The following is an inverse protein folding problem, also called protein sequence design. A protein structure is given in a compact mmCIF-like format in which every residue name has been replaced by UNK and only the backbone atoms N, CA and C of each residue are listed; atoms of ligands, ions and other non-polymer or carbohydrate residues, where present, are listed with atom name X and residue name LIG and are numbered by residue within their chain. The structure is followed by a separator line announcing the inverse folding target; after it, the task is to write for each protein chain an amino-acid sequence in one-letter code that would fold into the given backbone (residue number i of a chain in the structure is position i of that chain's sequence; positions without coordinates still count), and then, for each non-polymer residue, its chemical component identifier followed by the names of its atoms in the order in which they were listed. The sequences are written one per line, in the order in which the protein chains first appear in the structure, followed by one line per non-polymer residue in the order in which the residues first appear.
data_IF_671113706548
#
_entry.id   IF_671113706548
#
_cell.length_a   1.000
_cell.length_b   1.000
_cell.length_c   1.000
_cell.angle_alpha   90.00
_cell.angle_beta   90.00
_cell.angle_gamma   90.00
#
_symmetry.space_group_name_H-M   'P 1'
#
loop_
_entity.id
_entity.type
_entity.pdbx_description
1 polymer ?
#
# COMPACT_ATOMS: atom_id res chain seq x y z
N UNK A 1 73.81 -4.71 -11.25
CA UNK A 1 73.42 -3.86 -12.26
C UNK A 1 71.63 -3.90 -11.67
N UNK A 2 71.54 -3.14 -10.92
CA UNK A 2 70.76 -1.88 -10.68
C UNK A 2 69.54 -2.10 -11.22
N UNK A 3 68.13 -2.31 -10.11
CA UNK A 3 66.89 -1.60 -9.91
C UNK A 3 65.26 -2.30 -10.61
N UNK A 4 64.35 -2.79 -9.88
CA UNK A 4 63.05 -1.68 -9.85
C UNK A 4 61.78 -2.51 -10.42
N UNK A 5 61.04 -3.05 -9.52
CA UNK A 5 59.28 -3.10 -9.72
C UNK A 5 58.93 -3.06 -8.92
N UNK A 6 58.48 -2.44 -7.88
CA UNK A 6 57.44 -2.28 -6.70
C UNK A 6 56.14 -3.06 -6.94
N UNK A 7 55.48 -3.72 -6.08
CA UNK A 7 53.85 -3.72 -5.89
C UNK A 7 53.78 -4.23 -4.62
N UNK A 8 52.88 -3.10 -3.91
CA UNK A 8 52.64 -3.17 -2.60
C UNK A 8 52.26 -4.10 -2.32
N UNK A 9 52.27 -4.75 -0.77
CA UNK A 9 51.97 -5.56 0.21
C UNK A 9 50.76 -5.50 0.77
N UNK A 10 49.67 -4.98 0.27
CA UNK A 10 48.24 -4.44 0.99
C UNK A 10 47.20 -5.09 1.07
N UNK A 11 47.53 -6.51 0.28
CA UNK A 11 46.17 -7.54 0.11
C UNK A 11 46.40 -8.20 1.04
N UNK A 12 47.04 -8.75 2.02
CA UNK A 12 47.05 -9.84 2.53
C UNK A 12 47.14 -9.71 3.94
N UNK A 13 46.16 -9.12 4.21
CA UNK A 13 45.57 -9.14 5.53
C UNK A 13 44.17 -9.78 5.85
N UNK A 14 43.88 -11.08 5.40
CA UNK A 14 42.82 -12.24 5.34
C UNK A 14 42.59 -12.38 6.62
N UNK A 15 41.92 -12.96 7.12
CA UNK A 15 41.41 -13.89 9.06
C UNK A 15 41.43 -13.70 9.92
N UNK A 16 40.42 -13.25 10.06
CA UNK A 16 39.74 -14.26 11.37
C UNK A 16 38.74 -13.27 12.22
N UNK A 17 37.41 -13.72 12.22
CA UNK A 17 36.49 -14.72 12.47
C UNK A 17 35.55 -14.27 12.29
N UNK A 18 34.74 -16.14 11.76
CA UNK A 18 33.49 -16.42 11.53
C UNK A 18 32.78 -16.64 12.92
N UNK A 19 31.46 -16.34 13.13
CA UNK A 19 30.77 -17.63 13.41
C UNK A 19 29.19 -17.90 12.70
N UNK A 20 28.75 -18.77 12.41
CA UNK A 20 28.05 -19.35 11.56
C UNK A 20 26.51 -18.96 11.66
N UNK A 21 25.41 -18.97 10.92
CA UNK A 21 24.08 -19.62 11.62
C UNK A 21 22.72 -18.33 11.83
N UNK A 22 21.98 -18.37 10.84
CA UNK A 22 20.83 -17.97 11.16
C UNK A 22 19.91 -17.41 10.06
N UNK A 23 19.73 -18.29 8.64
CA UNK A 23 18.79 -17.95 7.86
C UNK A 23 17.77 -17.15 7.77
N UNK A 24 18.19 -15.89 7.41
CA UNK A 24 17.17 -14.99 7.04
C UNK A 24 16.43 -15.76 5.99
N UNK A 25 15.18 -16.35 5.52
CA UNK A 25 14.59 -16.38 4.33
C UNK A 25 14.80 -15.04 3.00
N UNK A 26 15.47 -15.35 2.48
CA UNK A 26 14.98 -14.35 0.96
C UNK A 26 13.61 -14.27 1.35
N UNK A 27 12.77 -12.63 1.61
CA UNK A 27 11.89 -12.56 1.25
C UNK A 27 11.65 -12.59 -0.17
N UNK A 28 10.92 -13.69 -0.26
CA UNK A 28 10.17 -13.96 -1.84
C UNK A 28 9.42 -13.09 -1.21
N UNK A 29 9.57 -12.01 -2.28
CA UNK A 29 8.47 -10.93 -2.70
C UNK A 29 7.57 -11.62 -3.66
N UNK A 30 6.74 -12.55 -2.86
CA UNK A 30 5.17 -13.07 -3.13
C UNK A 30 4.89 -12.40 -4.24
N UNK A 31 4.63 -12.12 -5.33
CA UNK A 31 3.85 -11.37 -6.54
C UNK A 31 2.59 -11.44 -5.68
N UNK A 32 1.80 -10.58 -4.85
CA UNK A 32 0.79 -10.97 -4.59
C UNK A 32 -0.23 -10.43 -6.05
N UNK A 33 -1.29 -11.54 -6.44
CA UNK A 33 -1.96 -11.48 -7.14
C UNK A 33 -2.38 -9.93 -7.69
N UNK A 34 -1.95 -9.78 -8.70
CA UNK A 34 -2.71 -8.32 -9.05
C UNK A 34 -4.44 -7.97 -9.10
N UNK A 35 -4.78 -8.93 -8.12
CA UNK A 35 -6.27 -9.57 -8.44
C UNK A 35 -7.02 -8.47 -7.23
N UNK A 36 -6.33 -8.00 -6.28
CA UNK A 36 -6.83 -7.15 -5.29
C UNK A 36 -6.50 -5.76 -4.75
N UNK A 37 -6.21 -4.66 -5.35
CA UNK A 37 -5.93 -3.29 -4.80
C UNK A 37 -7.51 -3.27 -3.80
N UNK A 38 -6.73 -2.39 -3.15
CA UNK A 38 -7.86 -2.01 -2.59
C UNK A 38 -9.39 -1.00 -3.09
N UNK A 39 -8.95 -0.62 -4.50
CA UNK A 39 -9.86 -0.19 -5.46
C UNK A 39 -10.83 -0.77 -6.21
N UNK A 40 -9.77 -2.44 -6.08
CA UNK A 40 -10.77 -3.35 -6.94
C UNK A 40 -11.67 -4.12 -6.02
N UNK A 41 -11.33 -4.55 -4.60
CA UNK A 41 -11.80 -4.63 -3.06
C UNK A 41 -13.15 -3.63 -3.21
N UNK A 42 -12.63 -2.56 -3.25
CA UNK A 42 -13.74 -1.13 -3.10
C UNK A 42 -14.94 -1.56 -3.76
N UNK A 43 -14.55 -1.72 -5.31
CA UNK A 43 -15.57 -1.95 -6.01
C UNK A 43 -16.46 -3.31 -6.36
N UNK A 44 -15.70 -4.68 -6.11
CA UNK A 44 -16.55 -5.57 -5.65
C UNK A 44 -17.35 -5.25 -4.69
N UNK A 45 -17.11 -4.58 -3.77
CA UNK A 45 -18.36 -4.46 -2.31
C UNK A 45 -19.34 -3.33 -2.70
N UNK A 46 -19.33 -2.69 -3.50
CA UNK A 46 -20.68 -1.69 -4.19
C UNK A 46 -20.98 -2.88 -5.00
N UNK A 47 -20.50 -3.66 -6.12
CA UNK A 47 -21.22 -4.32 -7.12
C UNK A 47 -21.99 -5.62 -6.24
N UNK A 48 -21.66 -6.26 -5.57
CA UNK A 48 -22.16 -7.03 -4.29
C UNK A 48 -22.87 -6.36 -2.79
N UNK A 49 -23.98 -7.48 -2.54
CA UNK A 49 -24.55 -7.08 -1.42
C UNK A 49 -25.80 -6.08 -1.63
N UNK A 50 -26.55 -5.96 -0.27
CA UNK A 50 -27.73 -5.12 -0.97
C UNK A 50 -26.98 -3.76 0.21
N UNK A 51 -27.38 -2.50 -0.30
CA UNK A 51 -27.09 -1.04 -0.44
C UNK A 51 -27.77 -0.52 0.47
N UNK A 52 -27.19 0.00 1.86
CA UNK A 52 -27.81 0.84 2.63
C UNK A 52 -26.99 2.17 2.91
N UNK A 53 -27.88 3.25 3.21
CA UNK A 53 -27.04 4.60 3.37
C UNK A 53 -26.44 4.62 4.81
N UNK A 54 -24.70 5.28 5.00
CA UNK A 54 -23.57 4.86 5.72
C UNK A 54 -23.86 6.54 6.29
N UNK A 55 -23.98 6.38 7.42
CA UNK A 55 -23.54 7.70 8.70
C UNK A 55 -23.85 9.05 8.14
N UNK A 56 -24.73 10.21 7.93
CA UNK A 56 -24.65 11.40 8.07
C UNK A 56 -23.18 11.97 8.10
N UNK A 57 -22.58 12.72 7.45
CA UNK A 57 -21.50 13.57 7.76
C UNK A 57 -22.00 15.07 8.22
N UNK A 58 -21.99 14.98 9.42
CA UNK A 58 -21.97 16.22 10.09
C UNK A 58 -20.87 17.61 9.74
N UNK A 59 -21.68 18.72 8.76
CA UNK A 59 -20.55 19.56 8.41
C UNK A 59 -21.10 20.94 8.43
N UNK A 60 -20.38 22.28 8.46
CA UNK A 60 -20.23 23.90 8.68
C UNK A 60 -20.62 24.31 7.40
N UNK A 61 -20.63 25.27 6.80
CA UNK A 61 -20.78 26.09 5.70
C UNK A 61 -19.03 25.97 5.17
N UNK A 62 -18.17 26.02 5.94
CA UNK A 62 -17.01 25.46 5.66
C UNK A 62 -16.42 24.47 5.06
N UNK A 63 -16.74 23.48 5.89
CA UNK A 63 -16.86 22.06 5.02
C UNK A 63 -17.69 22.16 3.81
N UNK A 64 -18.35 21.98 3.76
CA UNK A 64 -19.35 22.16 2.37
C UNK A 64 -18.55 22.45 1.17
N UNK A 65 -18.00 23.64 1.74
CA UNK A 65 -17.28 24.38 0.10
C UNK A 65 -16.35 23.64 -0.09
N UNK A 66 -15.25 23.58 0.61
CA UNK A 66 -14.30 22.26 0.92
C UNK A 66 -14.45 21.17 -0.24
N UNK A 67 -15.67 20.46 0.30
CA UNK A 67 -16.31 19.54 -0.45
C UNK A 67 -16.46 19.94 -1.78
N UNK A 68 -17.39 20.41 -1.98
CA UNK A 68 -17.47 21.25 -3.24
C UNK A 68 -16.82 21.69 -4.13
N UNK A 69 -15.99 21.97 -3.64
CA UNK A 69 -14.48 22.68 -4.34
C UNK A 69 -13.63 21.12 -5.10
N UNK A 70 -13.21 20.15 -4.00
CA UNK A 70 -12.54 19.40 -4.46
C UNK A 70 -13.30 18.60 -5.34
N UNK A 71 -14.68 18.13 -5.21
CA UNK A 71 -15.24 17.69 -6.12
C UNK A 71 -15.30 17.83 -7.32
N UNK A 72 -15.35 19.41 -7.40
CA UNK A 72 -15.65 20.48 -9.08
C UNK A 72 -14.17 19.76 -9.46
N UNK A 73 -12.91 20.38 -8.46
CA UNK A 73 -11.97 19.73 -9.05
C UNK A 73 -11.13 18.51 -9.66
N UNK A 74 -11.60 17.39 -9.34
CA UNK A 74 -11.69 15.91 -9.59
C UNK A 74 -12.34 15.63 -10.62
N UNK A 75 -13.70 16.42 -11.34
CA UNK A 75 -14.77 15.94 -11.62
C UNK A 75 -15.85 15.19 -11.20
N UNK A 76 -15.91 14.70 -9.88
CA UNK A 76 -16.62 13.69 -9.26
C UNK A 76 -18.20 14.71 -8.86
N UNK A 77 -19.08 13.48 -8.34
CA UNK A 77 -19.76 14.00 -7.32
C UNK A 77 -19.55 13.76 -5.80
N UNK A 78 -19.97 14.54 -4.72
CA UNK A 78 -19.18 15.13 -3.55
C UNK A 78 -19.30 14.30 -2.78
N UNK A 79 -20.53 13.01 -2.91
CA UNK A 79 -20.68 11.86 -2.30
C UNK A 79 -19.88 10.85 -2.51
N UNK A 80 -19.24 10.76 -3.88
CA UNK A 80 -18.99 9.83 -4.57
C UNK A 80 -17.04 10.03 -4.02
N UNK A 81 -16.68 11.08 -4.34
CA UNK A 81 -15.15 11.24 -3.52
C UNK A 81 -15.45 11.35 -2.41
N UNK A 82 -16.20 11.70 -1.44
CA UNK A 82 -16.26 11.19 0.01
C UNK A 82 -16.10 10.20 0.74
N UNK A 83 -16.87 9.20 -0.36
CA UNK A 83 -16.78 7.41 -0.15
C UNK A 83 -15.94 7.10 -1.08
N UNK A 84 -15.32 7.77 -2.10
CA UNK A 84 -13.75 7.22 -2.19
C UNK A 84 -12.43 7.21 -1.57
N UNK A 85 -12.37 8.32 -0.78
CA UNK A 85 -11.50 8.88 -0.09
C UNK A 85 -11.18 8.27 1.97
N UNK A 86 -12.54 7.97 2.08
CA UNK A 86 -13.23 7.07 3.26
C UNK A 86 -12.97 5.64 2.66
N UNK A 87 -13.52 4.99 1.80
CA UNK A 87 -13.60 3.61 1.54
C UNK A 87 -11.90 2.76 1.64
N UNK A 88 -11.19 3.19 0.92
CA UNK A 88 -10.34 3.18 0.02
C UNK A 88 -8.79 2.97 1.22
N UNK A 89 -8.77 4.31 2.16
CA UNK A 89 -7.95 3.77 3.27
C UNK A 89 -8.45 2.56 4.05
N UNK A 90 -9.72 2.48 3.77
CA UNK A 90 -10.23 0.81 5.22
C UNK A 90 -10.15 -0.03 4.64
N UNK A 91 -10.06 -0.12 3.10
CA UNK A 91 -9.63 -1.21 2.06
C UNK A 91 -8.48 -1.72 2.18
N UNK A 92 -7.14 -0.60 2.13
CA UNK A 92 -5.87 -0.84 2.56
C UNK A 92 -5.76 -1.40 3.61
N UNK A 93 -5.99 -0.85 4.58
CA UNK A 93 -5.57 -1.67 6.09
C UNK A 93 -6.82 -2.75 6.52
N UNK A 94 -7.83 -2.67 6.54
CA UNK A 94 -8.59 -3.87 6.82
C UNK A 94 -9.85 -5.01 5.94
N UNK A 95 -9.47 -4.25 4.76
CA UNK A 95 -10.37 -4.84 3.40
C UNK A 95 -9.58 -6.22 3.05
N UNK A 96 -8.05 -6.83 3.44
CA UNK A 96 -8.30 -8.13 3.66
C UNK A 96 -8.69 -8.86 4.63
N UNK A 97 -9.06 -8.74 6.01
CA UNK A 97 -9.38 -9.30 7.14
C UNK A 97 -11.33 -9.35 6.76
N UNK A 98 -11.75 -8.51 5.97
CA UNK A 98 -13.37 -8.22 5.80
C UNK A 98 -13.50 -8.96 5.14
N UNK A 99 -14.45 -10.50 5.09
CA UNK A 99 -15.00 -11.72 3.84
C UNK A 99 -15.95 -10.50 3.40
N UNK A 100 -15.58 -10.76 1.97
CA UNK A 100 -17.69 -10.74 0.93
C UNK A 100 -18.48 -11.03 1.31
N UNK A 101 -19.67 -10.76 1.63
CA UNK A 101 -20.40 -11.87 2.17
C UNK A 101 -20.81 -12.59 0.89
N UNK A 102 -21.34 -14.00 1.20
CA UNK A 102 -21.72 -14.30 0.35
C UNK A 102 -22.84 -14.39 0.02
N UNK A 103 -23.38 -13.95 -1.52
CA UNK A 103 -24.86 -14.44 -1.70
C UNK A 103 -25.84 -15.11 -1.77
N UNK A 104 -26.64 -15.25 -1.20
CA UNK A 104 -27.17 -16.74 -0.99
C UNK A 104 -27.97 -16.96 -2.20
#
# INVERSE_FOLDING_TARGET
MKNRATRSIEDFANSAEKPTTGGHPEETTTAQPEESSAQARFQRRLATGRRFPIQNILGNDSVKQLLDHAAARENMRTQDLIRTRLMIPLEEQYGAEVPFEEQP
#
